data_IF_039734135818
#
_entry.id   IF_039734135818
#
_cell.length_a   1.000
_cell.length_b   1.000
_cell.length_c   1.000
_cell.angle_alpha   90.00
_cell.angle_beta   90.00
_cell.angle_gamma   90.00
#
_symmetry.space_group_name_H-M   'P 1'
#
loop_
_entity.id
_entity.type
_entity.pdbx_description
1 polymer ?
#
# COMPACT_ATOMS: atom_id res chain seq x y z
N UNK A 1 29.72 -62.60 42.26
CA UNK A 1 30.89 -63.34 43.02
C UNK A 1 31.82 -62.02 43.08
N UNK A 2 31.88 -60.79 43.86
CA UNK A 2 33.02 -59.36 43.84
C UNK A 2 32.61 -59.03 44.98
N UNK A 3 31.61 -58.95 46.02
CA UNK A 3 31.28 -57.94 47.27
C UNK A 3 31.89 -58.60 48.55
N UNK A 4 31.69 -60.37 48.41
CA UNK A 4 31.91 -60.75 50.05
C UNK A 4 33.51 -60.26 50.51
N UNK A 5 34.88 -59.94 49.37
CA UNK A 5 35.68 -60.00 49.30
C UNK A 5 36.15 -59.01 50.40
N UNK A 6 35.72 -57.90 50.45
CA UNK A 6 35.74 -56.48 51.03
C UNK A 6 35.97 -56.17 52.68
N UNK A 7 34.72 -57.06 53.01
CA UNK A 7 33.97 -56.59 54.33
C UNK A 7 35.14 -57.64 55.29
N UNK A 8 36.17 -58.39 55.05
CA UNK A 8 36.97 -59.11 55.86
C UNK A 8 38.06 -58.07 55.58
N UNK A 9 38.36 -57.73 55.11
CA UNK A 9 39.64 -56.65 54.76
C UNK A 9 39.61 -55.51 55.24
N UNK A 10 38.53 -55.08 55.56
CA UNK A 10 38.00 -53.84 56.29
C UNK A 10 38.36 -53.92 57.69
N UNK A 11 37.68 -55.33 58.20
CA UNK A 11 37.85 -55.51 59.57
C UNK A 11 39.50 -55.78 60.43
N UNK A 12 39.94 -56.12 59.49
CA UNK A 12 41.24 -56.64 59.60
C UNK A 12 42.23 -55.30 59.29
N UNK A 13 41.62 -54.15 58.68
CA UNK A 13 42.66 -52.92 59.00
C UNK A 13 41.95 -52.13 59.97
N UNK A 14 40.86 -51.80 60.36
CA UNK A 14 40.47 -51.64 62.11
C UNK A 14 40.84 -52.05 62.79
N UNK A 15 41.45 -53.78 63.21
CA UNK A 15 42.50 -54.16 64.10
C UNK A 15 43.39 -53.70 64.56
N UNK A 16 43.79 -53.24 63.17
CA UNK A 16 45.65 -52.94 62.86
C UNK A 16 45.91 -51.47 63.23
N UNK A 17 44.70 -50.34 63.15
CA UNK A 17 45.31 -49.37 62.81
C UNK A 17 44.05 -48.47 63.91
N UNK A 18 43.76 -48.89 65.00
CA UNK A 18 42.99 -47.95 65.84
C UNK A 18 43.43 -46.50 65.97
N UNK A 19 44.48 -46.34 66.10
CA UNK A 19 44.97 -44.81 66.37
C UNK A 19 44.65 -44.15 65.11
N UNK A 20 44.88 -44.10 63.81
CA UNK A 20 44.70 -43.86 62.34
C UNK A 20 43.45 -43.37 62.42
N UNK A 21 42.31 -44.55 62.97
CA UNK A 21 41.18 -44.10 62.57
C UNK A 21 40.18 -42.75 63.49
N UNK A 22 41.32 -42.86 64.86
CA UNK A 22 40.60 -41.98 65.30
C UNK A 22 41.05 -40.35 65.50
N UNK A 23 42.37 -40.51 64.60
CA UNK A 23 42.83 -39.10 63.91
C UNK A 23 41.89 -38.63 62.69
N UNK A 24 41.46 -39.85 61.73
CA UNK A 24 40.65 -39.01 61.15
C UNK A 24 39.73 -38.72 60.90
N UNK A 25 38.75 -39.24 62.56
CA UNK A 25 37.76 -38.65 63.13
C UNK A 25 37.47 -37.70 63.49
N UNK A 26 39.20 -37.59 64.26
CA UNK A 26 39.45 -36.23 64.96
C UNK A 26 39.44 -35.15 63.97
N UNK A 27 39.72 -35.46 62.75
CA UNK A 27 40.33 -34.28 61.53
C UNK A 27 38.85 -33.75 61.06
N UNK A 28 38.06 -34.87 61.13
CA UNK A 28 36.03 -34.53 60.78
C UNK A 28 35.65 -33.68 61.59
N UNK A 29 36.09 -33.79 62.82
CA UNK A 29 34.90 -33.39 64.23
C UNK A 29 35.67 -31.84 63.81
N UNK A 30 36.63 -31.28 63.56
CA UNK A 30 36.67 -30.13 63.79
C UNK A 30 36.94 -29.28 62.43
N UNK A 31 36.49 -29.65 61.29
CA UNK A 31 35.80 -29.16 60.73
C UNK A 31 34.31 -28.08 60.18
N UNK A 32 33.86 -27.52 61.21
CA UNK A 32 32.82 -26.87 61.56
C UNK A 32 32.90 -26.34 62.66
N UNK A 33 33.76 -24.96 62.12
CA UNK A 33 32.89 -23.56 62.64
C UNK A 33 34.00 -22.17 62.16
N UNK A 34 32.92 -21.51 61.34
CA UNK A 34 33.39 -20.14 61.02
C UNK A 34 32.29 -19.37 60.16
N UNK A 35 30.91 -19.16 61.08
CA UNK A 35 30.51 -18.15 60.62
C UNK A 35 30.07 -16.67 61.26
N UNK A 36 30.78 -15.66 61.00
CA UNK A 36 30.35 -13.94 61.32
C UNK A 36 30.98 -13.31 60.45
N UNK A 37 30.86 -12.26 59.91
CA UNK A 37 29.58 -11.49 59.91
C UNK A 37 29.56 -10.88 59.08
N UNK A 38 28.17 -10.21 58.41
CA UNK A 38 28.28 -9.50 57.18
C UNK A 38 27.02 -8.98 57.00
N UNK A 39 26.18 -8.48 57.48
CA UNK A 39 25.02 -7.86 57.49
C UNK A 39 24.69 -6.92 56.23
N UNK A 40 23.87 -6.86 55.38
CA UNK A 40 23.51 -6.46 54.36
C UNK A 40 22.00 -6.70 53.44
N UNK A 41 21.39 -6.98 53.88
CA UNK A 41 19.64 -7.40 53.69
C UNK A 41 19.14 -6.38 53.17
N UNK A 42 19.75 -5.79 52.06
CA UNK A 42 19.20 -4.60 50.96
C UNK A 42 19.55 -5.16 49.52
N UNK A 43 18.92 -6.65 49.45
CA UNK A 43 19.18 -7.16 47.57
C UNK A 43 18.08 -8.10 47.11
N UNK A 44 16.86 -7.75 47.56
CA UNK A 44 16.04 -8.82 47.33
C UNK A 44 15.15 -7.66 46.41
N UNK A 45 15.10 -6.47 46.47
CA UNK A 45 13.95 -5.74 45.73
C UNK A 45 14.75 -5.16 44.65
N UNK A 46 15.78 -4.89 44.60
CA UNK A 46 16.85 -4.32 43.32
C UNK A 46 16.42 -5.71 41.76
N UNK A 47 16.70 -6.76 42.38
CA UNK A 47 16.57 -7.69 41.27
C UNK A 47 15.05 -8.09 40.86
N UNK A 48 13.95 -7.82 41.48
CA UNK A 48 12.80 -8.09 41.15
C UNK A 48 12.33 -6.36 40.18
N UNK A 49 12.55 -5.47 40.59
CA UNK A 49 12.38 -4.09 40.11
C UNK A 49 13.47 -4.50 38.36
N UNK A 50 14.26 -4.70 38.38
CA UNK A 50 15.20 -4.95 37.39
C UNK A 50 14.65 -5.90 35.94
N UNK A 51 14.15 -6.75 36.93
CA UNK A 51 13.03 -8.29 36.41
C UNK A 51 11.81 -7.15 35.15
N UNK A 52 11.14 -6.50 35.97
CA UNK A 52 9.89 -5.82 35.63
C UNK A 52 10.40 -4.80 34.78
N UNK A 53 11.41 -4.49 34.88
CA UNK A 53 11.86 -3.10 33.76
C UNK A 53 12.43 -4.08 32.30
N UNK A 54 13.31 -4.82 32.42
CA UNK A 54 13.54 -5.70 31.41
C UNK A 54 12.36 -5.96 31.02
N UNK A 55 11.02 -6.71 31.62
CA UNK A 55 9.86 -7.07 30.57
C UNK A 55 9.40 -6.08 30.22
N UNK A 56 9.30 -5.11 30.55
CA UNK A 56 8.24 -3.17 30.23
C UNK A 56 9.26 -3.01 28.98
N UNK A 57 10.51 -3.12 29.06
CA UNK A 57 11.39 -2.81 27.77
C UNK A 57 11.19 -4.10 26.91
N UNK A 58 11.03 -4.99 27.15
CA UNK A 58 11.00 -6.29 26.38
C UNK A 58 9.44 -6.34 25.53
N UNK A 59 8.36 -5.39 26.23
CA UNK A 59 7.21 -5.32 25.74
C UNK A 59 6.68 -3.96 25.10
N UNK A 60 7.71 -3.00 25.06
CA UNK A 60 8.12 -1.90 24.31
C UNK A 60 8.39 -2.08 23.03
N UNK A 61 9.77 -2.81 23.12
CA UNK A 61 10.29 -3.35 22.18
C UNK A 61 9.36 -3.76 20.65
N UNK A 62 8.39 -4.93 21.60
CA UNK A 62 7.32 -5.42 20.42
C UNK A 62 6.96 -4.70 19.82
N UNK A 63 6.37 -3.76 20.96
CA UNK A 63 5.00 -2.61 20.16
C UNK A 63 5.68 -1.97 19.29
N UNK A 64 7.10 -1.45 19.53
CA UNK A 64 7.91 -0.59 18.41
C UNK A 64 8.01 -1.48 17.29
N UNK A 65 8.03 -2.78 17.20
CA UNK A 65 8.35 -3.75 15.50
C UNK A 65 6.99 -3.88 15.33
N UNK A 66 5.75 -3.89 15.76
CA UNK A 66 4.37 -4.41 15.42
C UNK A 66 4.04 -2.84 14.93
N UNK A 67 4.63 -1.91 15.17
CA UNK A 67 4.02 -0.41 14.54
C UNK A 67 5.39 -0.29 13.48
N UNK A 68 6.64 -0.66 13.17
CA UNK A 68 7.31 -0.22 12.76
C UNK A 68 6.45 -1.42 11.44
N UNK A 69 6.08 -2.65 11.54
CA UNK A 69 5.17 -3.64 10.73
C UNK A 69 4.31 -2.86 9.55
N UNK A 70 3.58 -2.21 10.24
CA UNK A 70 2.03 -1.61 10.04
C UNK A 70 2.59 -0.55 9.32
N UNK A 71 3.90 0.42 9.77
CA UNK A 71 4.35 1.62 8.90
C UNK A 71 4.33 1.22 7.68
N UNK A 72 5.38 -0.12 7.61
CA UNK A 72 5.44 -0.58 6.23
C UNK A 72 4.20 -1.65 5.36
N UNK A 73 3.41 -1.70 6.14
CA UNK A 73 2.17 -2.10 5.55
C UNK A 73 1.50 -1.11 4.54
N UNK A 74 1.42 0.18 5.59
CA UNK A 74 0.96 0.97 4.83
C UNK A 74 1.55 2.11 3.60
N UNK A 75 3.41 2.14 3.59
CA UNK A 75 3.52 2.10 2.60
C UNK A 75 3.47 1.29 1.37
N UNK A 76 3.52 0.39 1.76
CA UNK A 76 3.69 -0.76 0.38
C UNK A 76 1.51 -0.61 0.15
N UNK A 77 0.83 -0.12 0.61
CA UNK A 77 -0.69 -0.51 0.24
C UNK A 77 -0.81 1.03 -0.13
N UNK A 78 -0.30 2.17 0.41
CA UNK A 78 0.13 3.43 -0.82
C UNK A 78 0.71 3.67 -1.69
N UNK A 79 1.90 2.87 -1.99
CA UNK A 79 3.10 2.88 -3.23
C UNK A 79 1.66 1.74 -4.54
N UNK A 80 0.70 0.99 -3.75
CA UNK A 80 0.38 -0.05 -4.83
C UNK A 80 -0.99 0.72 -5.40
N UNK A 81 -1.57 1.87 -4.49
CA UNK A 81 -3.04 2.93 -4.63
C UNK A 81 -1.93 4.10 -5.85
N UNK A 82 -0.80 4.42 -5.27
CA UNK A 82 -0.62 5.69 -6.31
C UNK A 82 -0.29 4.79 -7.63
N UNK A 83 0.75 4.00 -7.78
CA UNK A 83 0.80 2.91 -9.01
C UNK A 83 -0.63 2.94 -9.79
N UNK A 84 -1.60 2.17 -9.08
CA UNK A 84 -3.31 1.92 -9.97
C UNK A 84 -3.46 3.67 -10.16
N UNK A 85 -3.34 4.39 -9.78
CA UNK A 85 -3.45 6.16 -9.83
C UNK A 85 -2.99 6.40 -10.80
N UNK A 86 -1.91 6.39 -10.97
CA UNK A 86 -0.88 7.10 -11.71
C UNK A 86 -1.52 5.86 -13.64
N UNK A 87 -1.04 4.64 -13.44
CA UNK A 87 -2.07 3.84 -14.38
C UNK A 87 -3.01 4.47 -14.88
N UNK A 88 -4.36 4.79 -13.94
CA UNK A 88 -5.27 5.50 -14.20
C UNK A 88 -5.47 6.70 -15.22
N UNK A 89 -4.30 7.72 -14.49
CA UNK A 89 -4.28 8.90 -14.99
C UNK A 89 -3.31 9.08 -16.34
N UNK A 90 -3.00 7.73 -16.89
CA UNK A 90 -2.39 7.58 -18.13
C UNK A 90 -3.26 6.86 -19.12
N UNK A 91 -4.27 5.98 -18.21
CA UNK A 91 -5.31 5.40 -19.33
C UNK A 91 -6.53 6.31 -19.56
N UNK A 92 -6.99 7.34 -18.52
CA UNK A 92 -7.67 8.55 -18.91
C UNK A 92 -7.60 9.30 -20.35
N UNK A 93 -6.61 10.10 -20.47
CA UNK A 93 -6.43 10.97 -21.61
C UNK A 93 -6.03 9.96 -23.00
N UNK A 94 -5.91 8.23 -22.81
CA UNK A 94 -5.73 7.51 -23.91
C UNK A 94 -7.16 7.36 -24.21
N UNK A 95 -8.26 6.79 -23.41
CA UNK A 95 -9.57 6.69 -23.24
C UNK A 95 -10.29 8.26 -23.39
N UNK A 96 -9.86 8.66 -23.51
CA UNK A 96 -10.95 10.09 -24.08
C UNK A 96 -10.66 10.27 -25.26
N UNK A 97 -9.11 9.96 -25.69
CA UNK A 97 -9.04 9.94 -27.04
C UNK A 97 -9.29 9.34 -28.06
N UNK A 98 -9.87 7.70 -27.19
CA UNK A 98 -10.65 6.83 -28.42
C UNK A 98 -12.47 7.48 -28.18
N UNK A 99 -12.25 8.48 -26.87
CA UNK A 99 -14.00 8.41 -26.79
C UNK A 99 -13.92 9.63 -27.92
N UNK A 100 -13.25 10.49 -28.47
CA UNK A 100 -12.90 11.76 -29.28
C UNK A 100 -13.30 11.04 -30.53
N UNK A 101 -12.56 10.03 -31.17
CA UNK A 101 -12.42 9.35 -32.38
C UNK A 101 -13.99 8.51 -32.17
N UNK A 102 -14.06 7.96 -31.34
CA UNK A 102 -15.47 7.42 -31.38
C UNK A 102 -16.96 8.39 -31.45
N UNK A 103 -16.80 9.13 -30.90
CA UNK A 103 -17.78 10.63 -31.10
C UNK A 103 -17.72 11.04 -32.56
N UNK A 104 -16.38 11.54 -33.36
CA UNK A 104 -16.17 11.82 -34.73
C UNK A 104 -16.93 10.68 -35.77
N UNK A 105 -16.71 9.44 -35.14
CA UNK A 105 -17.33 8.37 -36.24
C UNK A 105 -19.19 8.46 -36.20
N UNK A 106 -19.47 8.46 -34.48
CA UNK A 106 -20.92 8.98 -34.16
C UNK A 106 -21.09 10.02 -34.90
N UNK A 107 -20.39 11.17 -35.09
CA UNK A 107 -20.94 11.98 -35.69
C UNK A 107 -21.24 12.14 -37.24
N UNK A 108 -20.36 11.19 -38.13
CA UNK A 108 -20.71 10.24 -39.34
C UNK A 108 -22.04 9.83 -39.50
N UNK A 109 -22.38 9.17 -38.55
CA UNK A 109 -23.84 8.42 -38.44
C UNK A 109 -24.91 9.15 -38.14
N UNK A 110 -24.32 10.63 -37.15
CA UNK A 110 -25.50 11.25 -36.53
C UNK A 110 -25.89 12.73 -38.55
N UNK A 111 -24.75 12.39 -39.03
CA UNK A 111 -25.23 12.64 -40.28
C UNK A 111 -26.16 12.23 -41.19
N UNK A 112 -25.89 11.01 -41.26
CA UNK A 112 -27.09 10.09 -41.87
C UNK A 112 -28.26 10.31 -41.55
N UNK A 113 -28.61 9.72 -40.13
CA UNK A 113 -29.69 10.00 -38.76
C UNK A 113 -30.57 11.47 -39.77
N UNK A 114 -29.66 12.05 -39.66
CA UNK A 114 -30.71 13.36 -39.91
C UNK A 114 -31.09 14.03 -41.55
N UNK A 115 -29.95 13.26 -42.45
CA UNK A 115 -30.29 13.07 -43.98
C UNK A 115 -31.66 11.99 -43.85
N UNK A 116 -31.55 10.93 -43.32
CA UNK A 116 -32.73 9.71 -43.10
C UNK A 116 -34.43 11.18 -42.43
N UNK A 117 -33.81 11.14 -41.33
CA UNK A 117 -34.86 12.43 -40.72
C UNK A 117 -35.45 13.55 -41.55
N UNK A 118 -34.60 13.97 -42.39
CA UNK A 118 -34.97 15.19 -43.36
C UNK A 118 -35.73 14.33 -43.97
N UNK A 119 -36.02 13.04 -44.86
CA UNK A 119 -36.17 12.59 -46.66
C UNK A 119 -37.62 12.08 -45.50
N UNK A 120 -37.52 11.31 -44.42
CA UNK A 120 -38.77 10.87 -43.77
C UNK A 120 -39.46 12.45 -43.44
N UNK A 121 -39.25 13.03 -43.36
CA UNK A 121 -39.89 14.78 -43.07
C UNK A 121 -40.53 15.05 -44.13
N UNK A 122 -39.93 15.03 -44.91
CA UNK A 122 -40.91 15.34 -46.66
C UNK A 122 -42.03 14.20 -46.57
N UNK A 123 -41.58 13.15 -46.81
CA UNK A 123 -42.47 11.61 -46.92
C UNK A 123 -44.03 12.19 -46.08
N UNK A 124 -43.39 12.24 -44.81
CA UNK A 124 -44.78 12.27 -43.45
C UNK A 124 -45.52 13.55 -44.12
N UNK A 125 -44.76 15.23 -44.60
CA UNK A 125 -45.33 16.09 -44.68
C UNK A 125 -46.18 16.13 -45.60
N UNK A 126 -45.95 15.02 -46.73
CA UNK A 126 -46.25 14.87 -48.32
C UNK A 126 -47.45 14.02 -48.13
N UNK A 127 -47.56 13.13 -46.94
CA UNK A 127 -48.44 12.50 -46.88
C UNK A 127 -49.71 13.10 -45.98
N UNK A 128 -49.39 13.95 -45.21
CA UNK A 128 -50.12 14.76 -44.46
C UNK A 128 -51.02 16.18 -45.53
N UNK A 129 -50.37 16.22 -46.42
CA UNK A 129 -50.80 17.58 -47.22
C UNK A 129 -52.26 17.23 -48.31
N UNK A 130 -51.28 15.66 -48.67
CA UNK A 130 -51.83 14.98 -49.79
C UNK A 130 -52.78 13.57 -48.98
N UNK A 131 -52.44 13.17 -48.31
CA UNK A 131 -53.35 12.13 -48.32
C UNK A 131 -53.36 10.86 -48.40
N UNK A 132 -53.29 9.87 -47.84
CA UNK A 132 -52.93 8.24 -48.66
C UNK A 132 -53.61 7.94 -50.21
N UNK A 133 -54.62 8.49 -50.15
CA UNK A 133 -55.63 8.65 -51.42
C UNK A 133 -54.95 9.29 -52.37
N UNK A 134 -53.69 9.56 -52.05
CA UNK A 134 -52.59 10.28 -53.60
C UNK A 134 -52.30 9.08 -54.21
N UNK A 135 -51.71 8.10 -53.48
CA UNK A 135 -51.60 6.92 -54.52
C UNK A 135 -52.41 5.89 -54.80
N UNK A 136 -53.64 6.25 -54.42
CA UNK A 136 -54.97 5.60 -54.96
C UNK A 136 -55.39 6.08 -56.48
N UNK A 137 -55.29 7.74 -56.24
CA UNK A 137 -55.13 8.04 -57.80
C UNK A 137 -54.19 8.27 -58.55
N UNK A 138 -52.93 7.97 -58.39
CA UNK A 138 -51.97 7.37 -59.13
C UNK A 138 -52.88 6.54 -60.11
N UNK A 139 -52.84 5.07 -59.25
CA UNK A 139 -53.68 4.04 -59.70
C UNK A 139 -55.05 4.01 -60.46
N UNK A 140 -55.95 5.03 -60.41
CA UNK A 140 -57.11 4.45 -60.84
C UNK A 140 -57.37 6.00 -61.92
N UNK A 141 -56.20 6.60 -62.16
CA UNK A 141 -56.16 7.40 -63.38
C UNK A 141 -55.52 7.00 -64.61
N UNK A 142 -55.48 5.53 -64.87
CA UNK A 142 -54.80 4.95 -65.89
C UNK A 142 -55.89 4.14 -66.74
N UNK A 143 -56.12 4.33 -68.29
CA UNK A 143 -56.86 3.88 -69.24
C UNK A 143 -56.88 2.12 -69.60
N UNK A 144 -55.20 1.85 -68.88
CA UNK A 144 -54.77 -0.09 -69.60
C UNK A 144 -54.19 -0.57 -68.37
N UNK A 145 -54.80 -2.12 -68.38
CA UNK A 145 -54.50 -2.89 -67.40
C UNK A 145 -53.13 -2.94 -67.27
N UNK A 146 -52.04 -2.63 -68.43
CA UNK A 146 -50.85 -3.01 -68.18
C UNK A 146 -50.28 -2.36 -67.32
N UNK A 147 -50.47 -0.37 -67.76
CA UNK A 147 -50.05 0.73 -67.29
C UNK A 147 -50.45 0.56 -65.54
N UNK A 148 -51.79 -0.52 -64.99
CA UNK A 148 -52.23 0.00 -64.12
C UNK A 148 -51.40 -1.31 -63.50
N UNK A 149 -50.49 -2.35 -63.67
CA UNK A 149 -49.84 -3.14 -63.10
C UNK A 149 -48.23 -2.38 -62.97
N UNK A 150 -47.92 -1.61 -63.90
CA UNK A 150 -46.69 -1.42 -63.70
C UNK A 150 -46.44 -0.02 -62.73
N UNK A 151 -47.48 0.74 -62.49
CA UNK A 151 -47.95 1.64 -61.79
C UNK A 151 -47.82 0.98 -60.03
N UNK A 152 -48.58 0.09 -59.92
CA UNK A 152 -48.87 -0.92 -58.85
C UNK A 152 -47.74 -0.77 -58.19
N UNK A 153 -46.64 -1.91 -58.78
CA UNK A 153 -45.62 -2.27 -58.60
C UNK A 153 -44.52 -0.96 -58.40
N UNK A 154 -44.45 -0.09 -58.97
CA UNK A 154 -43.85 1.30 -58.53
C UNK A 154 -44.39 1.61 -57.05
N UNK A 155 -45.90 1.78 -57.20
CA UNK A 155 -45.99 2.16 -55.70
C UNK A 155 -45.48 0.91 -54.68
N UNK A 156 -45.82 0.06 -54.89
CA UNK A 156 -45.19 -1.09 -53.90
C UNK A 156 -43.82 -0.81 -53.69
N UNK A 157 -42.96 -1.14 -54.46
CA UNK A 157 -41.42 -0.50 -54.63
C UNK A 157 -41.14 0.66 -53.43
N UNK A 158 -41.84 1.51 -54.02
CA UNK A 158 -41.33 3.16 -52.92
C UNK A 158 -42.32 2.98 -51.38
N UNK A 159 -43.45 2.36 -51.18
CA UNK A 159 -44.04 2.02 -49.70
C UNK A 159 -42.82 0.92 -49.36
N UNK A 160 -42.60 -0.23 -49.78
CA UNK A 160 -40.95 -0.58 -49.19
C UNK A 160 -39.84 -0.36 -48.86
N UNK A 161 -39.49 0.57 -49.72
CA UNK A 161 -38.31 1.46 -49.82
C UNK A 161 -38.42 2.69 -48.06
N UNK A 162 -39.38 3.42 -48.23
CA UNK A 162 -40.09 4.06 -47.23
C UNK A 162 -40.07 3.14 -45.90
N UNK A 163 -40.40 2.19 -45.48
CA UNK A 163 -40.06 1.05 -44.78
C UNK A 163 -39.14 1.17 -44.32
N UNK A 164 -38.23 0.48 -44.91
CA UNK A 164 -37.38 0.15 -45.15
C UNK A 164 -36.37 1.35 -44.07
N UNK A 165 -36.04 2.71 -44.50
CA UNK A 165 -35.43 3.79 -44.68
C UNK A 165 -35.82 4.27 -43.05
N UNK A 166 -37.58 4.13 -42.69
CA UNK A 166 -37.43 3.80 -41.41
C UNK A 166 -37.02 3.66 -40.46
N UNK A 167 -37.33 1.86 -40.75
CA UNK A 167 -35.79 1.03 -39.88
C UNK A 167 -35.03 1.08 -39.38
N UNK A 168 -34.32 1.71 -40.93
CA UNK A 168 -33.01 2.32 -40.71
C UNK A 168 -32.53 3.14 -39.84
N UNK A 169 -33.22 4.06 -39.97
CA UNK A 169 -33.12 5.46 -38.94
C UNK A 169 -33.44 5.28 -37.70
N UNK A 170 -34.26 4.48 -37.22
CA UNK A 170 -35.11 3.88 -35.98
C UNK A 170 -33.31 3.03 -35.61
N UNK A 171 -33.17 2.49 -36.39
CA UNK A 171 -31.94 1.27 -35.66
C UNK A 171 -30.52 2.30 -35.11
N UNK A 172 -30.58 3.01 -36.17
CA UNK A 172 -29.43 4.05 -35.84
C UNK A 172 -29.70 4.66 -34.76
N UNK A 173 -30.71 5.71 -34.70
CA UNK A 173 -30.93 6.33 -33.60
C UNK A 173 -30.55 5.55 -32.17
N UNK A 174 -31.30 4.10 -32.16
CA UNK A 174 -31.29 3.23 -30.78
C UNK A 174 -29.69 3.71 -30.54
N UNK A 175 -28.73 3.02 -31.89
CA UNK A 175 -27.54 2.63 -31.88
C UNK A 175 -26.71 3.71 -31.33
N UNK A 176 -26.70 4.93 -31.74
CA UNK A 176 -26.15 5.83 -31.35
C UNK A 176 -26.86 6.36 -30.11
N UNK A 177 -27.86 6.36 -29.87
CA UNK A 177 -28.14 7.02 -28.13
C UNK A 177 -27.70 5.41 -27.13
N UNK A 178 -27.63 4.93 -27.49
CA UNK A 178 -26.75 3.78 -26.27
C UNK A 178 -25.49 3.87 -26.46
N UNK A 179 -24.86 3.88 -28.00
CA UNK A 179 -23.34 4.32 -27.73
C UNK A 179 -23.15 5.89 -26.95
N UNK A 180 -23.80 7.03 -26.83
CA UNK A 180 -23.68 7.80 -26.42
C UNK A 180 -23.77 7.80 -24.80
N UNK A 181 -24.87 7.34 -24.10
CA UNK A 181 -24.99 6.75 -22.72
C UNK A 181 -23.76 5.81 -22.31
N UNK A 182 -23.11 5.04 -23.21
CA UNK A 182 -22.17 3.60 -22.75
C UNK A 182 -20.92 4.29 -22.49
N UNK A 183 -20.49 5.41 -22.97
CA UNK A 183 -19.77 6.88 -23.23
C UNK A 183 -19.53 7.71 -22.34
N UNK A 184 -20.54 8.02 -22.13
CA UNK A 184 -20.30 8.91 -20.76
C UNK A 184 -20.29 8.32 -19.28
N UNK A 185 -21.23 7.32 -18.82
CA UNK A 185 -21.01 5.77 -18.10
C UNK A 185 -19.49 5.64 -17.73
N UNK A 186 -18.55 5.31 -19.06
CA UNK A 186 -17.38 5.23 -18.84
C UNK A 186 -16.71 5.95 -18.23
N UNK A 187 -16.96 7.22 -18.86
CA UNK A 187 -16.45 8.49 -18.46
C UNK A 187 -16.55 8.83 -17.01
N UNK A 188 -17.34 8.85 -16.68
CA UNK A 188 -18.20 9.21 -15.18
C UNK A 188 -17.64 7.92 -14.32
N UNK A 189 -17.59 6.56 -14.84
CA UNK A 189 -17.09 5.66 -13.77
C UNK A 189 -15.51 5.67 -13.68
N UNK A 190 -15.03 5.99 -14.55
CA UNK A 190 -13.18 6.54 -14.49
C UNK A 190 -12.83 7.55 -13.58
N UNK A 191 -13.66 8.85 -13.79
CA UNK A 191 -13.41 10.35 -12.73
C UNK A 191 -14.03 9.84 -11.56
N UNK A 192 -15.12 8.54 -11.44
CA UNK A 192 -15.15 8.77 -9.81
C UNK A 192 -14.14 7.42 -9.00
N UNK A 193 -13.30 6.66 -9.81
CA UNK A 193 -12.37 5.74 -9.37
C UNK A 193 -11.41 6.59 -9.21
N UNK A 194 -10.84 7.77 -10.26
CA UNK A 194 -9.72 8.11 -10.09
C UNK A 194 -9.67 9.24 -8.66
N UNK A 195 -10.98 10.06 -8.39
CA UNK A 195 -10.93 10.69 -7.18
C UNK A 195 -10.83 10.13 -6.00
N UNK A 196 -11.78 8.71 -6.38
CA UNK A 196 -11.71 7.45 -4.71
C UNK A 196 -10.15 7.38 -4.44
N UNK A 197 -9.55 7.00 -5.34
CA UNK A 197 -8.24 6.34 -4.91
C UNK A 197 -7.51 8.08 -4.88
N UNK A 198 -7.62 8.89 -4.79
CA UNK A 198 -6.65 10.34 -4.72
C UNK A 198 -7.31 10.77 -3.12
N UNK A 199 -8.09 10.34 -2.81
CA UNK A 199 -9.18 10.68 -1.37
C UNK A 199 -8.66 9.17 -0.50
N UNK A 200 -8.84 8.47 -0.71
CA UNK A 200 -7.88 6.43 -0.48
C UNK A 200 -6.45 7.24 -0.18
N UNK A 201 -5.74 7.56 -0.81
CA UNK A 201 -4.10 7.47 -0.46
C UNK A 201 -4.00 8.95 0.30
N UNK A 202 -5.18 9.79 0.41
CA UNK A 202 -4.99 11.04 1.07
C UNK A 202 -5.35 10.66 2.85
N UNK A 203 -6.42 9.87 2.76
CA UNK A 203 -6.78 8.93 3.98
C UNK A 203 -5.64 8.47 4.74
N UNK A 204 -4.80 7.89 4.06
CA UNK A 204 -4.60 6.72 4.47
C UNK A 204 -2.64 7.34 4.76
N UNK A 205 -2.32 7.99 3.78
CA UNK A 205 -1.53 9.04 4.20
C UNK A 205 -1.40 9.95 5.86
N UNK A 206 -2.53 10.31 5.73
CA UNK A 206 -2.72 11.03 7.05
C UNK A 206 -2.63 9.98 8.41
N UNK A 207 -3.17 9.24 7.95
CA UNK A 207 -3.23 7.57 8.83
C UNK A 207 -1.92 7.24 9.25
N UNK A 208 -0.40 7.49 8.12
CA UNK A 208 0.34 6.95 8.63
C UNK A 208 1.21 7.98 9.19
N UNK A 209 1.13 9.03 8.53
CA UNK A 209 1.69 10.71 9.36
C UNK A 209 1.57 10.43 10.79
N UNK A 210 0.03 10.39 11.70
CA UNK A 210 -0.50 9.95 12.61
C UNK A 210 0.65 9.05 13.63
N UNK A 211 0.20 7.58 13.06
CA UNK A 211 1.23 6.24 13.34
C UNK A 211 3.27 6.72 13.71
N UNK A 212 3.54 7.66 12.50
CA UNK A 212 4.85 7.90 12.58
C UNK A 212 5.23 9.09 13.51
N UNK A 213 4.45 9.93 13.75
CA UNK A 213 4.34 10.52 15.34
C UNK A 213 4.28 9.62 16.58
N UNK A 214 3.56 8.82 16.54
CA UNK A 214 3.16 8.34 18.22
C UNK A 214 4.69 6.96 18.16
N UNK A 215 5.40 6.31 16.99
CA UNK A 215 6.78 5.89 17.20
C UNK A 215 7.49 6.44 17.70
N UNK A 216 8.06 7.68 17.00
CA UNK A 216 8.99 9.07 17.75
C UNK A 216 8.94 9.49 18.92
N UNK A 217 7.21 9.54 19.81
CA UNK A 217 7.36 9.78 20.79
C UNK A 217 7.73 8.63 21.59
N UNK A 218 7.14 6.95 20.95
CA UNK A 218 7.13 5.87 22.22
C UNK A 218 8.87 5.88 22.12
N UNK A 219 9.90 6.16 20.95
CA UNK A 219 11.07 5.93 21.02
C UNK A 219 11.77 7.18 21.92
N UNK A 220 11.22 8.26 22.08
CA UNK A 220 11.79 9.37 22.99
C UNK A 220 11.31 9.11 24.16
N UNK A 221 9.96 7.94 24.53
CA UNK A 221 10.14 7.69 25.87
C UNK A 221 10.76 6.75 26.22
N UNK A 222 11.24 5.57 25.22
CA UNK A 222 11.98 4.51 26.10
C UNK A 222 13.64 5.14 25.67
N UNK A 223 13.92 6.17 25.00
CA UNK A 223 15.27 6.61 25.46
C UNK A 223 15.72 7.56 26.48
N UNK A 224 14.81 7.60 26.79
CA UNK A 224 14.62 8.57 28.73
C UNK A 224 14.49 7.67 29.69
N UNK A 225 14.14 6.53 29.62
CA UNK A 225 13.42 5.34 31.01
C UNK A 225 14.72 4.37 30.48
N UNK A 226 15.59 4.34 29.75
CA UNK A 226 17.02 3.89 29.72
C UNK A 226 17.62 4.19 30.73
N UNK A 227 18.25 3.32 31.98
CA UNK A 227 18.28 3.49 32.96
C UNK A 227 19.95 4.52 32.66
N UNK A 228 19.99 6.13 33.19
CA UNK A 228 21.16 6.54 33.69
C UNK A 228 22.24 5.68 34.58
N UNK A 229 22.27 4.56 34.23
CA UNK A 229 23.99 3.72 34.73
C UNK A 229 25.24 4.26 34.45
N UNK A 230 25.32 5.12 35.78
CA UNK A 230 26.59 5.95 35.57
C UNK A 230 27.86 4.93 35.39
N UNK A 231 28.22 4.66 34.11
CA UNK A 231 29.80 4.02 34.72
C UNK A 231 30.47 5.48 33.76
N UNK A 232 30.80 6.26 35.09
CA UNK A 232 32.35 6.83 35.67
C UNK A 232 33.11 5.94 34.77
N UNK A 233 33.16 6.32 33.85
CA UNK A 233 34.92 5.76 33.19
C UNK A 233 35.76 6.62 34.11
N UNK A 234 37.06 5.84 34.71
CA UNK A 234 37.94 6.98 35.48
C UNK A 234 38.68 7.28 34.40
N UNK A 235 38.86 8.95 34.44
CA UNK A 235 39.65 9.74 33.29
C UNK A 235 40.90 9.08 34.07
N UNK A 236 42.02 8.62 33.07
CA UNK A 236 43.27 8.28 33.55
C UNK A 236 44.24 9.84 33.19
N UNK A 237 44.66 10.17 34.61
CA UNK A 237 45.36 11.38 34.31
C UNK A 237 46.42 11.20 33.63
N UNK A 238 46.83 12.01 32.85
CA UNK A 238 48.06 12.13 32.03
C UNK A 238 49.50 12.23 32.97
N UNK A 239 50.14 11.17 33.23
CA UNK A 239 51.68 11.33 33.50
C UNK A 239 52.16 12.36 32.92
N UNK A 240 52.28 13.07 33.56
CA UNK A 240 54.16 14.47 33.01
C UNK A 240 55.45 13.33 33.09
N UNK A 241 55.99 13.71 32.07
CA UNK A 241 57.15 13.63 31.59
C UNK A 241 57.64 14.01 30.35
N UNK A 242 57.91 14.59 29.38
CA UNK A 242 59.59 15.11 29.46
C UNK A 242 60.22 13.96 28.88
N UNK A 243 60.44 13.93 27.91
CA UNK A 243 61.36 14.81 27.06
C UNK A 243 61.99 14.73 25.44
N UNK A 244 61.53 15.86 24.58
CA UNK A 244 62.13 16.14 23.49
C UNK A 244 62.67 15.10 22.69
N UNK A 245 62.78 14.67 21.50
CA UNK A 245 62.84 15.50 20.14
C UNK A 245 62.00 14.93 19.11
N UNK A 246 60.90 15.65 18.21
CA UNK A 246 61.94 16.77 16.95
C UNK A 246 60.98 16.91 15.85
N UNK A 247 61.50 18.50 15.62
CA UNK A 247 60.49 19.27 14.71
C UNK A 247 60.50 18.45 13.60
N UNK A 248 59.50 18.64 12.61
CA UNK A 248 59.55 18.91 10.93
C UNK A 248 58.52 17.43 10.85
N UNK A 249 57.40 16.93 10.64
CA UNK A 249 57.13 17.40 9.18
C UNK A 249 55.69 17.05 8.59
N UNK A 250 55.56 18.49 8.34
CA UNK A 250 53.79 18.95 7.30
C UNK A 250 52.51 19.49 7.59
N UNK A 251 52.45 20.79 7.86
CA UNK A 251 51.39 21.32 7.98
C UNK A 251 51.40 21.42 6.28
N UNK A 252 49.77 22.58 6.43
CA UNK A 252 49.04 22.58 4.86
C UNK A 252 47.88 21.29 4.69
N UNK A 253 46.95 22.07 4.36
CA UNK A 253 46.19 23.28 3.90
C UNK A 253 44.90 23.02 4.39
N UNK A 254 44.21 24.23 5.22
CA UNK A 254 42.53 24.19 5.04
C UNK A 254 42.53 25.50 4.28
N UNK A 255 41.72 25.68 3.43
CA UNK A 255 41.14 26.99 2.34
C UNK A 255 39.87 25.94 2.20
N UNK A 256 39.34 27.21 2.39
CA UNK A 256 38.55 28.32 2.26
C UNK A 256 37.83 28.55 0.51
N UNK A 257 36.98 28.81 0.04
CA UNK A 257 36.51 29.13 -0.93
C UNK A 257 35.26 29.76 0.12
N UNK A 258 34.75 31.33 -0.81
CA UNK A 258 33.82 31.74 -0.59
C UNK A 258 33.89 32.76 -1.28
N UNK A 259 32.48 32.79 -2.53
CA UNK A 259 32.31 33.85 -3.02
C UNK A 259 31.18 33.19 -4.30
N UNK A 260 29.28 34.15 -3.62
CA UNK A 260 28.59 35.09 -4.15
C UNK A 260 28.98 34.90 -5.15
N UNK A 261 27.14 34.92 -6.38
CA UNK A 261 26.37 36.09 -6.23
C UNK A 261 25.04 35.52 -6.90
N UNK A 262 23.70 35.47 -6.27
CA UNK A 262 22.83 36.82 -6.99
C UNK A 262 21.36 36.41 -6.75
N UNK A 263 20.58 37.22 -6.40
CA UNK A 263 19.43 37.58 -5.73
C UNK A 263 18.10 37.00 -6.79
N UNK A 264 16.93 36.76 -6.75
CA UNK A 264 16.07 36.90 -6.81
C UNK A 264 15.32 38.75 -7.14
N UNK A 265 15.03 39.05 -8.77
CA UNK A 265 14.01 39.44 -8.88
C UNK A 265 12.99 38.52 -10.12
#
# INVERSE_FOLDING_TARGET
MKKEMSAERLKNFAAKYPVFLILILLMLLLGLVSQAGGEGNTAPSSLEERGKDLARQAELSEREKELVNELLNWDLKIESARQEQEKLQREIPALEAALTAAETELSGSRVHLAEGYDWLGHWVNSLYRHGPVAYLEVLVGVSDFNQFVERAEMVRMIIAAQVKTLEEVRMLADRVQAQVNSIKQTRDQLAAKNEALSIQIGEMAAAKTGREQFLTELRRHSRCAAPRGGLQFPVRQPLQAGWILNWAVISCWRGRARCAFSRSA
#
